data_IF_543155221781
#
_entry.id   IF_543155221781
#
_cell.length_a   1.000
_cell.length_b   1.000
_cell.length_c   1.000
_cell.angle_alpha   90.00
_cell.angle_beta   90.00
_cell.angle_gamma   90.00
#
_symmetry.space_group_name_H-M   'P 1'
#
loop_
_entity.id
_entity.type
_entity.pdbx_description
1 polymer ?
#
# COMPACT_ATOMS: atom_id res chain seq x y z
N UNK A 1 -1.47 52.09 -19.69
CA UNK A 1 -0.31 51.94 -19.80
C UNK A 1 -0.94 50.03 -20.21
N UNK A 2 -0.16 49.44 -21.61
CA UNK A 2 -0.83 47.79 -21.60
C UNK A 2 0.20 47.18 -20.52
N UNK A 3 -1.07 46.18 -19.88
CA UNK A 3 -0.27 44.95 -19.16
C UNK A 3 1.09 44.38 -19.83
N UNK A 4 1.96 44.04 -18.88
CA UNK A 4 2.68 43.04 -19.42
C UNK A 4 1.91 41.84 -19.75
N UNK A 5 2.42 40.65 -20.48
CA UNK A 5 2.43 39.76 -20.94
C UNK A 5 3.20 38.51 -20.68
N UNK A 6 3.20 37.78 -19.74
CA UNK A 6 3.83 37.14 -19.13
C UNK A 6 4.31 35.56 -19.56
N UNK A 7 3.64 35.72 -20.50
CA UNK A 7 3.47 34.02 -21.84
C UNK A 7 4.34 33.88 -22.25
N UNK A 8 6.10 34.47 -22.42
CA UNK A 8 6.98 34.69 -23.55
C UNK A 8 8.06 34.18 -22.57
N UNK A 9 8.36 33.93 -21.18
CA UNK A 9 9.14 33.09 -20.59
C UNK A 9 8.98 31.38 -19.75
N UNK A 10 8.04 30.68 -20.31
CA UNK A 10 8.01 29.49 -20.22
C UNK A 10 9.35 28.74 -20.35
N UNK A 11 10.06 28.18 -19.81
CA UNK A 11 11.38 27.71 -20.09
C UNK A 11 10.56 26.12 -20.80
N UNK A 12 10.93 26.31 -22.19
CA UNK A 12 10.45 25.01 -22.90
C UNK A 12 10.49 23.77 -22.81
N UNK A 13 9.28 22.83 -22.57
CA UNK A 13 9.02 21.40 -22.46
C UNK A 13 10.33 20.79 -22.54
N UNK A 14 11.06 20.52 -21.77
CA UNK A 14 12.27 19.89 -21.77
C UNK A 14 12.11 18.32 -22.02
N UNK A 15 12.37 18.32 -23.57
CA UNK A 15 12.58 16.80 -24.14
C UNK A 15 12.23 15.88 -23.45
N UNK A 16 11.31 14.74 -23.07
CA UNK A 16 10.78 14.22 -22.36
C UNK A 16 12.16 12.78 -21.55
N UNK A 17 12.18 12.87 -20.59
CA UNK A 17 13.05 12.41 -20.27
C UNK A 17 12.75 10.62 -20.80
N UNK A 18 11.94 10.65 -20.96
CA UNK A 18 11.20 8.93 -21.25
C UNK A 18 10.97 9.25 -23.02
N UNK A 19 11.96 7.91 -23.33
CA UNK A 19 11.95 8.29 -24.94
C UNK A 19 11.93 7.04 -26.06
N UNK A 20 11.79 7.07 -27.21
CA UNK A 20 12.17 5.42 -27.78
C UNK A 20 13.63 5.82 -28.40
N UNK A 21 14.51 7.12 -28.11
CA UNK A 21 15.62 6.97 -28.34
C UNK A 21 16.89 6.03 -27.46
N UNK A 22 16.22 5.92 -26.70
CA UNK A 22 17.28 4.53 -25.42
C UNK A 22 17.03 3.23 -25.28
N UNK A 23 16.38 2.39 -26.50
CA UNK A 23 15.66 0.67 -26.72
C UNK A 23 16.34 0.24 -27.97
N UNK A 24 17.07 -0.64 -27.35
CA UNK A 24 17.02 -2.40 -28.23
C UNK A 24 16.73 -3.58 -27.85
N UNK A 25 15.63 -3.23 -26.40
CA UNK A 25 14.75 -3.92 -25.71
C UNK A 25 13.68 -3.74 -25.63
N UNK A 26 12.73 -2.88 -26.74
CA UNK A 26 11.62 -3.14 -27.07
C UNK A 26 11.45 -4.27 -27.67
N UNK A 27 10.19 -5.22 -27.62
CA UNK A 27 9.58 -6.00 -28.59
C UNK A 27 9.00 -5.84 -29.54
N UNK A 28 9.22 -6.26 -30.91
CA UNK A 28 9.09 -5.98 -32.20
C UNK A 28 7.26 -4.99 -32.23
N UNK A 29 6.84 -4.07 -32.61
CA UNK A 29 5.73 -2.98 -32.74
C UNK A 29 5.76 -2.43 -31.03
N UNK A 30 6.72 -2.39 -30.32
CA UNK A 30 6.70 -2.06 -28.89
C UNK A 30 7.00 -0.68 -29.01
N UNK A 31 7.01 0.59 -28.22
CA UNK A 31 7.90 1.79 -28.10
C UNK A 31 7.03 2.25 -26.65
N UNK A 32 7.83 3.27 -26.22
CA UNK A 32 7.36 3.86 -25.13
C UNK A 32 5.87 4.33 -25.03
N UNK A 33 5.45 4.82 -25.88
CA UNK A 33 4.08 5.22 -26.06
C UNK A 33 2.82 3.98 -26.47
N UNK A 34 3.54 2.98 -26.56
CA UNK A 34 2.47 1.90 -26.80
C UNK A 34 2.26 1.42 -25.07
N UNK A 35 3.39 1.38 -24.67
CA UNK A 35 3.97 0.97 -22.94
C UNK A 35 3.16 1.70 -22.12
N UNK A 36 3.24 2.81 -22.06
CA UNK A 36 2.34 3.12 -21.53
C UNK A 36 0.69 3.28 -21.63
N UNK A 37 -0.06 3.09 -22.64
CA UNK A 37 -1.22 2.83 -22.93
C UNK A 37 -1.59 0.96 -22.73
N UNK A 38 -1.05 0.16 -22.72
CA UNK A 38 -0.85 -1.07 -22.82
C UNK A 38 -1.76 -1.81 -21.67
N UNK A 39 -2.48 -2.21 -22.17
CA UNK A 39 -3.53 -3.13 -20.89
C UNK A 39 -3.15 -4.70 -20.78
N UNK A 40 -3.74 -5.11 -19.97
CA UNK A 40 -3.19 -6.24 -19.56
C UNK A 40 -3.17 -7.32 -20.14
N UNK A 41 -4.01 -7.37 -21.26
CA UNK A 41 -4.18 -7.89 -22.46
C UNK A 41 -3.34 -7.89 -23.13
N UNK A 42 -3.03 -6.39 -23.39
CA UNK A 42 -1.70 -6.35 -24.86
C UNK A 42 -0.35 -6.98 -23.62
N UNK A 43 -0.28 -6.60 -22.08
CA UNK A 43 0.58 -7.18 -21.53
C UNK A 43 1.00 -9.00 -21.99
N UNK A 44 -0.63 -9.40 -21.74
CA UNK A 44 -0.54 -10.90 -21.71
C UNK A 44 -0.13 -11.29 -23.01
N UNK A 45 -0.54 -10.99 -24.07
CA UNK A 45 -0.15 -10.92 -25.41
C UNK A 45 1.18 -10.87 -26.00
N UNK A 46 2.00 -10.53 -25.13
CA UNK A 46 3.43 -10.92 -25.51
C UNK A 46 4.46 -12.06 -25.55
N UNK A 47 5.18 -12.04 -26.24
CA UNK A 47 5.58 -13.56 -26.40
C UNK A 47 6.66 -13.90 -25.05
N UNK A 48 6.45 -14.94 -24.32
CA UNK A 48 7.23 -15.35 -23.16
C UNK A 48 8.66 -14.95 -23.32
N UNK A 49 8.95 -14.39 -21.86
CA UNK A 49 10.78 -13.44 -21.88
C UNK A 49 10.86 -11.83 -22.57
N UNK A 50 9.63 -11.55 -23.31
CA UNK A 50 10.17 -10.05 -24.09
C UNK A 50 9.79 -9.37 -23.21
N UNK A 51 8.62 -9.08 -21.78
CA UNK A 51 8.00 -8.80 -20.90
C UNK A 51 9.22 -8.68 -19.99
N UNK A 52 9.53 -9.32 -19.52
CA UNK A 52 11.04 -9.42 -18.43
C UNK A 52 12.26 -8.78 -19.44
N UNK A 53 13.35 -8.74 -20.61
CA UNK A 53 13.59 -8.31 -21.25
C UNK A 53 13.51 -6.86 -21.33
N UNK A 54 12.44 -6.13 -21.75
CA UNK A 54 12.03 -5.19 -21.82
C UNK A 54 12.07 -4.39 -20.05
N UNK A 55 11.58 -5.15 -19.26
CA UNK A 55 11.83 -4.93 -18.07
C UNK A 55 12.88 -4.49 -17.48
N UNK A 56 14.24 -5.37 -17.75
CA UNK A 56 15.61 -5.83 -17.70
C UNK A 56 16.02 -4.24 -18.49
N UNK A 57 15.29 -3.94 -19.77
CA UNK A 57 15.85 -2.58 -20.45
C UNK A 57 15.63 -1.16 -19.52
N UNK A 58 14.46 -1.10 -19.11
CA UNK A 58 14.05 -0.16 -18.92
C UNK A 58 15.03 0.17 -17.55
N UNK A 59 15.15 -1.06 -16.26
CA UNK A 59 15.89 -1.15 -15.55
C UNK A 59 17.09 -0.48 -15.64
N UNK A 60 17.85 -0.86 -17.22
CA UNK A 60 19.63 -0.57 -17.14
C UNK A 60 19.62 0.80 -17.47
N UNK A 61 18.68 1.08 -18.31
CA UNK A 61 18.64 2.52 -18.89
C UNK A 61 18.28 3.86 -17.98
N UNK A 62 17.17 3.46 -16.87
CA UNK A 62 16.83 4.15 -16.07
C UNK A 62 17.46 3.99 -14.93
N UNK A 63 17.88 2.99 -14.17
CA UNK A 63 18.16 2.66 -12.85
C UNK A 63 16.68 2.00 -12.14
N UNK A 64 16.94 1.37 -10.77
CA UNK A 64 15.40 0.91 -10.24
C UNK A 64 14.86 2.71 -9.63
N UNK A 65 15.77 3.39 -9.04
CA UNK A 65 15.23 4.47 -8.82
C UNK A 65 14.02 4.83 -9.75
N UNK A 66 14.44 5.13 -11.71
CA UNK A 66 14.40 5.55 -12.43
C UNK A 66 12.72 4.91 -13.34
N UNK A 67 12.75 3.47 -12.93
CA UNK A 67 12.08 3.06 -13.20
C UNK A 67 10.48 2.93 -12.64
N UNK A 68 10.58 3.36 -10.77
CA UNK A 68 9.26 3.85 -10.33
C UNK A 68 9.52 5.09 -10.52
N UNK A 69 9.93 6.23 -11.13
CA UNK A 69 9.34 7.32 -11.50
C UNK A 69 9.05 7.44 -12.39
N UNK A 70 9.08 6.31 -13.39
CA UNK A 70 8.61 6.10 -14.76
C UNK A 70 7.27 5.91 -14.49
N UNK A 71 6.34 4.79 -13.70
CA UNK A 71 5.54 4.30 -13.20
C UNK A 71 4.82 5.18 -12.45
N UNK A 72 5.36 6.12 -11.98
CA UNK A 72 4.75 7.22 -11.52
C UNK A 72 3.78 8.10 -12.32
N UNK A 73 4.65 8.64 -13.26
CA UNK A 73 4.84 9.37 -14.16
C UNK A 73 3.03 8.65 -14.87
N UNK A 74 3.11 7.47 -15.60
CA UNK A 74 2.15 7.03 -16.41
C UNK A 74 0.96 7.42 -15.79
N UNK A 75 1.05 6.82 -14.14
CA UNK A 75 0.04 6.59 -13.54
C UNK A 75 -0.51 7.99 -13.20
N UNK A 76 0.04 8.85 -13.36
CA UNK A 76 -0.07 10.64 -12.81
C UNK A 76 -1.13 10.69 -14.62
N UNK A 77 -0.62 10.43 -15.82
CA UNK A 77 -1.62 10.79 -16.96
C UNK A 77 -2.29 9.83 -16.66
N UNK A 78 -2.70 9.05 -16.48
CA UNK A 78 -3.60 8.06 -16.77
C UNK A 78 -4.86 8.63 -15.57
N UNK A 79 -4.56 9.04 -14.27
CA UNK A 79 -5.71 9.73 -13.63
C UNK A 79 -5.83 11.20 -14.02
N UNK A 80 -5.17 11.73 -15.07
CA UNK A 80 -5.28 13.40 -15.83
C UNK A 80 -6.28 12.91 -16.85
N UNK A 81 -5.77 11.95 -17.65
CA UNK A 81 -6.53 11.75 -18.68
C UNK A 81 -8.07 11.29 -18.86
N UNK A 82 -8.44 10.41 -17.62
CA UNK A 82 -10.10 10.13 -17.24
C UNK A 82 -10.64 11.65 -16.40
N UNK A 83 -10.30 12.67 -15.88
CA UNK A 83 -10.48 13.94 -15.58
C UNK A 83 -11.00 14.79 -17.14
N UNK A 84 -10.17 14.71 -18.24
CA UNK A 84 -10.41 15.72 -19.08
C UNK A 84 -11.69 14.89 -20.17
N UNK A 85 -11.97 13.58 -20.10
CA UNK A 85 -13.20 13.05 -20.81
C UNK A 85 -14.28 12.56 -20.44
N UNK A 86 -15.43 13.46 -20.19
CA UNK A 86 -16.51 13.45 -20.44
C UNK A 86 -17.16 14.18 -19.07
N UNK A 87 -18.00 15.43 -18.94
CA UNK A 87 -19.26 15.42 -17.88
C UNK A 87 -20.06 14.56 -17.64
N UNK A 88 -19.58 13.41 -17.49
CA UNK A 88 -20.58 12.07 -16.50
C UNK A 88 -20.45 12.59 -14.98
N UNK A 89 -21.20 12.46 -14.06
CA UNK A 89 -20.99 12.28 -12.82
C UNK A 89 -20.30 11.16 -12.64
N UNK A 90 -19.01 11.25 -11.87
CA UNK A 90 -17.86 10.44 -11.20
C UNK A 90 -18.83 9.23 -11.02
N UNK A 91 -19.08 7.87 -11.32
CA UNK A 91 -19.60 6.97 -10.99
C UNK A 91 -19.20 6.27 -9.53
N UNK A 92 -19.72 6.15 -8.89
CA UNK A 92 -18.76 5.82 -7.51
C UNK A 92 -18.66 4.32 -7.73
N UNK A 93 -17.17 3.89 -7.68
CA UNK A 93 -16.94 2.80 -7.16
C UNK A 93 -16.44 2.80 -5.45
N UNK A 94 -16.82 1.83 -4.71
CA UNK A 94 -16.31 1.57 -3.65
C UNK A 94 -14.87 0.76 -3.60
N UNK A 95 -14.24 1.48 -2.78
CA UNK A 95 -12.81 0.88 -2.23
C UNK A 95 -12.56 -0.81 -2.22
N UNK A 96 -12.06 -1.62 -2.61
CA UNK A 96 -11.96 -2.83 -2.36
C UNK A 96 -11.79 -3.14 -1.04
N UNK A 97 -11.59 -2.66 0.13
CA UNK A 97 -11.26 -2.82 1.30
C UNK A 97 -12.58 -2.84 2.21
N UNK A 98 -13.53 -1.91 1.48
CA UNK A 98 -15.31 -1.63 2.07
C UNK A 98 -16.10 -2.36 1.21
N UNK A 99 -15.48 -3.31 -0.32
CA UNK A 99 -16.82 -4.33 -0.40
C UNK A 99 -16.06 -5.87 -0.12
N UNK A 100 -14.74 -5.87 0.86
CA UNK A 100 -14.51 -6.95 1.37
C UNK A 100 -14.95 -7.14 2.73
N UNK A 101 -15.02 -5.86 3.31
CA UNK A 101 -15.47 -5.75 4.67
C UNK A 101 -16.79 -5.76 4.61
N UNK A 102 -17.71 -5.79 3.56
CA UNK A 102 -19.10 -5.92 3.51
C UNK A 102 -19.37 -7.32 3.24
N UNK A 103 -18.60 -7.83 2.57
CA UNK A 103 -18.55 -9.38 2.51
C UNK A 103 -18.30 -10.25 3.62
N UNK A 104 -17.23 -9.54 4.10
CA UNK A 104 -17.05 -10.82 5.30
C UNK A 104 -16.65 -10.39 6.91
N UNK A 105 -16.87 -9.12 7.13
CA UNK A 105 -16.88 -8.46 8.41
C UNK A 105 -18.13 -7.19 8.58
N UNK A 106 -19.39 -7.49 7.77
CA UNK A 106 -20.38 -6.42 7.97
C UNK A 106 -20.91 -7.18 9.33
N UNK A 107 -21.01 -5.63 9.97
CA UNK A 107 -22.06 -6.19 11.49
C UNK A 107 -20.93 -6.50 12.24
N UNK A 108 -19.29 -7.07 12.20
CA UNK A 108 -18.61 -7.36 13.39
C UNK A 108 -17.46 -6.67 13.45
N UNK A 109 -16.79 -6.75 14.86
CA UNK A 109 -15.03 -5.77 14.84
C UNK A 109 -14.21 -6.46 14.03
N UNK A 110 -13.46 -5.71 12.85
CA UNK A 110 -12.51 -6.25 12.02
C UNK A 110 -10.95 -5.48 12.14
N UNK A 111 -9.91 -6.36 12.06
CA UNK A 111 -9.09 -5.14 12.30
C UNK A 111 -7.83 -6.39 12.08
N UNK A 112 -6.51 -6.34 13.17
CA UNK A 112 -5.35 -7.09 13.50
C UNK A 112 -4.86 -7.08 14.58
N UNK A 113 -4.01 -7.96 15.38
CA UNK A 113 -3.68 -8.40 16.42
C UNK A 113 -2.30 -7.65 16.48
N UNK A 114 -1.52 -6.63 17.04
CA UNK A 114 -0.59 -6.17 17.17
C UNK A 114 0.27 -6.64 18.95
N UNK A 115 1.10 -7.17 18.49
CA UNK A 115 2.15 -7.21 19.91
C UNK A 115 3.10 -5.81 20.09
N UNK A 116 3.16 -5.52 21.08
CA UNK A 116 4.13 -4.50 21.46
C UNK A 116 5.32 -5.22 21.77
N UNK A 117 6.68 -5.22 21.40
CA UNK A 117 7.50 -5.71 21.13
C UNK A 117 9.33 -5.00 21.84
N UNK A 118 8.70 -3.51 21.57
CA UNK A 118 9.42 -2.84 22.24
C UNK A 118 9.39 -1.51 22.61
N UNK A 119 10.53 -0.65 23.42
CA UNK A 119 9.52 0.57 24.12
C UNK A 119 8.88 0.32 25.31
N UNK A 120 9.38 -0.53 26.01
CA UNK A 120 7.91 -0.91 27.04
C UNK A 120 9.21 -0.12 28.37
N UNK A 121 9.64 0.75 28.41
CA UNK A 121 11.07 1.58 28.86
C UNK A 121 10.54 3.16 29.14
N UNK A 122 10.15 3.44 27.73
CA UNK A 122 9.34 4.67 27.25
C UNK A 122 7.77 4.95 26.95
N UNK A 123 6.87 4.98 27.86
CA UNK A 123 5.85 4.92 27.98
C UNK A 123 5.08 6.36 27.42
N UNK A 124 6.01 7.21 26.77
CA UNK A 124 5.43 8.25 26.23
C UNK A 124 5.65 8.28 24.61
N UNK A 125 6.93 7.68 24.36
CA UNK A 125 7.34 7.09 23.02
C UNK A 125 6.42 6.22 22.69
N UNK A 126 5.68 5.62 23.37
CA UNK A 126 4.52 3.95 23.04
C UNK A 126 3.58 4.61 22.80
N UNK A 127 2.68 5.96 23.64
CA UNK A 127 1.44 6.62 23.58
C UNK A 127 1.48 7.48 22.25
N UNK A 128 2.98 8.39 21.77
CA UNK A 128 3.11 9.16 20.66
C UNK A 128 2.96 8.08 19.38
N UNK A 129 3.80 6.84 19.39
CA UNK A 129 3.39 5.65 18.40
C UNK A 129 2.40 5.33 17.97
N UNK A 130 1.36 4.78 19.17
CA UNK A 130 0.67 4.19 18.79
C UNK A 130 -0.66 5.77 18.42
N UNK A 131 -0.77 7.15 18.92
CA UNK A 131 -1.48 7.80 18.30
C UNK A 131 -1.55 8.15 16.83
N UNK A 132 -0.27 8.43 16.27
CA UNK A 132 0.39 8.31 15.28
C UNK A 132 0.07 7.09 13.97
N UNK A 133 0.28 5.84 14.20
CA UNK A 133 -0.57 4.67 13.82
C UNK A 133 -1.94 5.02 13.79
N UNK A 134 -2.89 5.15 14.72
CA UNK A 134 -4.30 5.52 14.60
C UNK A 134 -4.86 6.57 13.63
N UNK A 135 -3.90 7.44 13.68
CA UNK A 135 -3.79 8.63 12.83
C UNK A 135 -3.67 8.49 11.50
N UNK A 136 -2.90 7.31 11.10
CA UNK A 136 -2.37 6.85 9.80
C UNK A 136 -3.54 6.16 9.16
N UNK A 137 -4.29 4.87 10.31
CA UNK A 137 -4.79 4.27 9.80
C UNK A 137 -6.32 5.01 9.37
N UNK A 138 -6.49 5.78 10.44
CA UNK A 138 -7.73 6.84 9.45
C UNK A 138 -7.58 7.07 8.28
N UNK A 139 -6.73 7.08 7.85
CA UNK A 139 -6.46 8.17 6.30
C UNK A 139 -7.45 7.29 5.07
N UNK A 140 -7.01 5.66 5.30
CA UNK A 140 -8.02 5.10 3.72
C UNK A 140 -9.25 5.44 3.89
N UNK A 141 -9.63 5.77 5.21
CA UNK A 141 -11.45 5.53 5.49
C UNK A 141 -11.68 7.41 5.53
N UNK A 142 -10.56 8.16 5.70
CA UNK A 142 -11.18 9.65 5.18
C UNK A 142 -10.94 9.66 3.80
N UNK A 143 -10.28 8.93 3.14
CA UNK A 143 -10.33 9.07 1.15
C UNK A 143 -11.11 8.73 0.89
N UNK A 144 -12.31 8.12 1.91
CA UNK A 144 -13.20 7.09 1.38
C UNK A 144 -14.38 7.82 1.23
N UNK A 145 -14.13 8.94 1.91
CA UNK A 145 -15.35 10.18 2.30
C UNK A 145 -15.34 11.01 1.43
N UNK A 146 -13.86 11.56 1.65
CA UNK A 146 -13.38 12.61 0.30
C UNK A 146 -13.43 12.58 -0.96
N UNK A 147 -13.42 11.42 -1.69
CA UNK A 147 -14.09 11.24 -2.74
C UNK A 147 -15.57 11.01 -3.01
N UNK A 148 -15.56 12.16 -3.62
CA UNK A 148 -17.13 13.00 -3.85
C UNK A 148 -17.96 12.07 -4.73
N UNK A 149 -19.35 12.50 -4.14
CA UNK A 149 -20.52 11.34 -4.80
C UNK A 149 -20.79 9.91 -4.26
N UNK A 150 -19.86 9.83 -2.98
CA UNK A 150 -20.47 8.61 -2.37
C UNK A 150 -22.34 8.30 -1.92
N UNK A 151 -22.87 7.47 -2.57
CA UNK A 151 -23.73 6.86 -2.00
C UNK A 151 -23.96 7.30 -0.35
N UNK A 152 -24.83 6.84 0.18
CA UNK A 152 -25.86 7.48 1.26
C UNK A 152 -25.51 5.54 2.06
N UNK A 153 -26.22 4.44 1.13
CA UNK A 153 -25.36 3.17 1.61
C UNK A 153 -23.96 3.05 2.02
N UNK A 154 -23.32 3.88 1.01
CA UNK A 154 -21.40 3.24 1.26
C UNK A 154 -21.22 4.01 2.60
N UNK A 155 -21.56 5.28 2.38
CA UNK A 155 -21.74 6.58 3.62
C UNK A 155 -21.80 5.32 5.09
N UNK A 156 -22.76 5.15 4.78
CA UNK A 156 -22.90 4.35 6.24
C UNK A 156 -22.14 3.05 6.36
N UNK A 157 -21.65 2.46 5.45
CA UNK A 157 -21.02 1.33 5.37
C UNK A 157 -19.26 1.21 5.83
N UNK A 158 -19.02 2.85 5.20
CA UNK A 158 -17.81 2.97 5.63
C UNK A 158 -17.91 3.60 7.17
N UNK A 159 -18.84 4.35 7.60
CA UNK A 159 -19.25 5.17 9.00
C UNK A 159 -18.69 3.67 9.85
N UNK A 160 -19.79 2.53 9.66
CA UNK A 160 -19.66 1.06 10.26
C UNK A 160 -18.46 0.31 10.45
N UNK A 161 -17.93 0.37 8.95
CA UNK A 161 -16.27 -0.47 9.01
C UNK A 161 -15.48 0.32 9.78
N UNK A 162 -15.44 1.79 9.62
CA UNK A 162 -14.27 2.26 10.68
C UNK A 162 -14.53 2.45 11.75
N UNK A 163 -16.04 2.48 12.29
CA UNK A 163 -16.38 2.00 14.15
C UNK A 163 -15.70 0.89 14.47
N UNK A 164 -15.24 0.08 13.82
CA UNK A 164 -15.73 -1.35 14.03
C UNK A 164 -14.33 -1.70 14.03
N UNK A 165 -12.98 -0.96 13.17
CA UNK A 165 -11.86 -1.12 13.02
C UNK A 165 -11.17 -0.73 13.94
N UNK A 166 -10.20 -2.04 14.46
CA UNK A 166 -9.28 -2.32 15.76
C UNK A 166 -7.82 -2.10 15.48
N UNK A 167 -6.92 -2.40 16.03
CA UNK A 167 -5.93 -2.91 16.34
C UNK A 167 -5.58 -3.24 17.71
N UNK A 168 -5.56 -4.45 17.83
CA UNK A 168 -5.51 -5.09 19.69
C UNK A 168 -3.93 -5.17 19.48
N UNK A 169 -3.60 -4.53 20.59
CA UNK A 169 -2.34 -4.24 21.14
C UNK A 169 -2.46 -5.31 22.44
N UNK A 170 -1.80 -6.25 22.11
CA UNK A 170 -0.98 -7.33 23.46
C UNK A 170 0.17 -6.45 24.20
N UNK A 171 -0.24 -6.16 25.21
CA UNK A 171 1.30 -5.30 26.09
C UNK A 171 1.35 -6.64 26.92
N UNK A 172 2.68 -7.27 27.48
CA UNK A 172 3.47 -7.79 28.21
C UNK A 172 5.12 -7.84 28.09
N UNK A 173 5.63 -7.28 29.30
CA UNK A 173 7.05 -6.66 29.16
C UNK A 173 7.96 -8.27 28.56
N UNK A 174 6.97 -9.22 29.00
CA UNK A 174 8.13 -10.63 28.25
C UNK A 174 7.96 -10.61 26.69
N UNK A 175 7.19 -10.01 26.16
CA UNK A 175 7.15 -9.76 24.62
C UNK A 175 8.56 -9.23 23.72
N UNK A 176 9.25 -8.93 24.87
CA UNK A 176 10.27 -7.52 24.71
C UNK A 176 11.76 -8.76 23.90
N UNK A 177 11.76 -9.59 24.46
CA UNK A 177 12.52 -10.66 23.81
C UNK A 177 12.39 -11.64 23.48
N UNK A 178 10.63 -11.67 22.79
CA UNK A 178 10.42 -13.08 22.21
C UNK A 178 10.19 -12.76 20.74
N UNK A 179 10.90 -14.07 20.50
CA UNK A 179 11.24 -14.34 18.79
C UNK A 179 10.06 -14.30 18.16
N UNK A 180 10.01 -14.33 16.43
CA UNK A 180 8.62 -14.19 15.50
C UNK A 180 7.97 -15.66 15.88
N UNK A 181 8.59 -16.65 15.83
CA UNK A 181 8.12 -18.08 16.53
C UNK A 181 7.49 -17.58 18.05
N UNK A 182 8.02 -17.41 18.96
CA UNK A 182 7.35 -17.22 20.18
C UNK A 182 5.98 -16.54 20.22
N UNK A 183 6.33 -15.25 19.30
CA UNK A 183 4.62 -14.10 18.67
C UNK A 183 3.98 -15.06 18.26
N UNK A 184 3.86 -16.13 17.19
CA UNK A 184 3.19 -17.12 16.40
C UNK A 184 2.33 -17.94 17.57
N UNK A 185 3.36 -18.58 18.64
CA UNK A 185 2.83 -19.13 19.87
C UNK A 185 1.75 -18.81 20.16
N UNK A 186 2.07 -17.59 20.57
CA UNK A 186 1.31 -16.33 21.58
C UNK A 186 -0.05 -16.37 20.76
N UNK A 187 0.19 -15.73 19.43
CA UNK A 187 -1.00 -15.13 18.53
C UNK A 187 -2.07 -16.79 18.33
N UNK A 188 -1.41 -17.96 18.37
CA UNK A 188 -2.02 -18.99 18.44
C UNK A 188 -3.00 -19.80 19.68
N UNK A 189 -2.42 -19.37 20.90
CA UNK A 189 -2.95 -19.02 21.43
C UNK A 189 -4.30 -17.99 22.24
N UNK A 190 -3.83 -17.00 21.59
CA UNK A 190 -5.27 -15.61 21.37
C UNK A 190 -6.46 -16.69 20.58
N UNK A 191 -6.07 -16.94 19.30
CA UNK A 191 -7.10 -17.21 17.88
C UNK A 191 -8.68 -17.58 18.55
N UNK A 192 -8.68 -18.31 20.32
CA UNK A 192 -10.06 -18.46 20.30
C UNK A 192 -10.97 -17.76 20.90
N UNK A 193 -10.44 -16.73 21.67
CA UNK A 193 -10.70 -15.46 22.09
C UNK A 193 -10.90 -14.49 21.35
N UNK A 194 -10.44 -14.45 19.95
CA UNK A 194 -10.28 -13.01 18.70
C UNK A 194 -11.48 -13.21 18.13
N UNK A 195 -12.26 -11.86 18.19
CA UNK A 195 -13.10 -11.66 16.85
C UNK A 195 -13.24 -12.37 15.41
N UNK A 196 -13.68 -12.72 14.96
CA UNK A 196 -13.40 -13.47 13.67
C UNK A 196 -13.05 -12.60 12.60
N UNK A 197 -13.56 -11.37 12.55
CA UNK A 197 -12.93 -10.07 11.98
C UNK A 197 -11.74 -9.98 12.09
N UNK A 198 -11.05 -10.16 13.22
CA UNK A 198 -9.36 -10.59 13.43
C UNK A 198 -8.94 -11.01 12.45
N UNK A 199 -7.52 -10.53 11.59
CA UNK A 199 -6.53 -11.09 10.55
C UNK A 199 -5.92 -12.45 11.50
N UNK A 200 -6.65 -13.54 10.70
CA UNK A 200 -5.48 -14.71 11.03
C UNK A 200 -5.01 -15.43 10.22
N UNK A 201 -4.55 -14.88 9.61
CA UNK A 201 -2.88 -14.70 8.57
C UNK A 201 -1.97 -14.23 9.30
N UNK A 202 -2.23 -13.45 9.70
CA UNK A 202 -1.24 -12.07 10.00
C UNK A 202 -1.25 -11.45 11.64
N UNK A 203 -0.63 -10.96 12.20
CA UNK A 203 -0.08 -9.92 12.80
C UNK A 203 1.00 -8.80 12.61
N UNK A 204 0.58 -7.55 13.45
CA UNK A 204 1.78 -6.81 13.71
C UNK A 204 2.44 -6.96 14.87
N UNK A 205 3.95 -6.48 14.66
CA UNK A 205 5.04 -6.62 15.13
C UNK A 205 5.03 -4.86 15.59
N UNK A 206 5.10 -4.14 16.64
CA UNK A 206 5.81 -3.30 16.81
C UNK A 206 7.31 -3.36 17.19
N UNK A 207 8.39 -3.54 16.72
CA UNK A 207 9.59 -3.12 16.83
C UNK A 207 10.31 -1.94 17.24
N UNK A 208 11.08 -1.92 17.48
CA UNK A 208 12.11 -0.89 17.63
C UNK A 208 12.17 0.35 16.49
N UNK A 209 12.49 -0.85 15.69
CA UNK A 209 12.59 -0.24 14.05
C UNK A 209 11.15 0.28 13.90
N UNK A 210 10.22 -0.38 13.77
CA UNK A 210 8.92 -0.04 13.34
C UNK A 210 8.00 1.14 14.20
N UNK A 211 8.63 1.09 15.36
CA UNK A 211 8.75 2.64 16.14
C UNK A 211 8.85 3.79 15.88
N UNK A 212 10.57 3.61 15.80
CA UNK A 212 11.02 4.71 14.59
C UNK A 212 10.85 5.23 13.41
N UNK A 213 10.28 4.05 12.41
CA UNK A 213 9.75 4.16 11.21
C UNK A 213 8.79 5.58 11.23
N UNK A 214 7.76 5.37 12.19
CA UNK A 214 6.87 5.82 12.27
C UNK A 214 7.28 7.36 13.02
N UNK A 215 7.45 7.68 13.96
CA UNK A 215 7.89 8.55 14.47
C UNK A 215 9.28 9.70 14.12
N UNK A 216 9.67 8.78 13.62
CA UNK A 216 10.80 9.88 12.74
C UNK A 216 10.75 10.78 11.41
N UNK A 217 9.75 10.63 11.15
CA UNK A 217 9.28 11.45 10.02
C UNK A 217 8.90 12.95 10.39
N UNK A 218 10.00 13.06 9.14
CA UNK A 218 9.66 14.89 9.16
C UNK A 218 7.80 15.23 8.46
N UNK A 219 7.70 16.24 8.88
CA UNK A 219 5.88 16.82 8.58
C UNK A 219 5.57 16.74 7.28
N UNK A 220 6.62 16.93 6.35
CA UNK A 220 5.86 17.10 4.63
C UNK A 220 6.27 15.20 4.44
N UNK A 221 6.99 14.27 5.41
CA UNK A 221 6.99 13.13 5.48
C UNK A 221 5.61 12.35 5.30
N UNK A 222 4.80 12.76 6.11
CA UNK A 222 3.78 12.34 7.10
C UNK A 222 2.85 12.09 6.17
N UNK A 223 2.08 10.67 5.71
CA UNK A 223 0.79 10.32 5.45
C UNK A 223 -0.70 11.26 5.49
N UNK A 224 -0.87 12.02 4.40
CA UNK A 224 -1.92 12.08 4.37
C UNK A 224 -3.01 11.51 3.47
N UNK A 225 -4.11 12.16 2.82
CA UNK A 225 -5.80 11.35 2.49
C UNK A 225 -5.09 11.69 0.67
N UNK A 226 -3.94 13.01 0.63
CA UNK A 226 -3.18 12.93 -0.54
C UNK A 226 -2.18 12.13 -1.53
N UNK A 227 -1.53 11.48 0.35
CA UNK A 227 -0.08 10.67 -0.24
C UNK A 227 -0.21 9.49 -1.20
N UNK A 228 0.73 9.49 -1.75
CA UNK A 228 0.47 8.44 -2.87
C UNK A 228 1.52 7.36 -2.06
N UNK A 229 0.72 6.40 -2.84
CA UNK A 229 1.51 4.73 -1.97
C UNK A 229 2.41 4.12 -2.29
N UNK A 230 2.91 4.51 -3.05
CA UNK A 230 4.98 4.04 -3.57
C UNK A 230 5.19 5.27 -3.30
N UNK A 231 5.89 5.83 -1.59
CA UNK A 231 6.79 6.83 -1.41
C UNK A 231 8.13 6.17 -0.40
N UNK A 232 9.38 6.57 -0.34
CA UNK A 232 9.84 5.74 -0.35
C UNK A 232 10.61 6.10 1.51
N UNK A 233 9.63 7.27 1.56
CA UNK A 233 10.14 7.48 3.14
C UNK A 233 8.54 6.97 3.59
N UNK A 234 8.04 5.98 3.42
CA UNK A 234 6.25 5.39 3.92
C UNK A 234 6.70 5.05 5.15
N UNK A 235 5.97 5.21 6.80
CA UNK A 235 6.27 4.68 7.81
C UNK A 235 5.43 3.06 7.61
N UNK A 236 6.36 2.39 8.08
CA UNK A 236 5.84 1.03 7.80
C UNK A 236 5.49 0.43 9.78
N UNK A 237 4.90 -0.60 9.16
CA UNK A 237 4.60 -1.93 10.76
C UNK A 237 5.32 -2.89 9.76
N UNK A 238 5.56 -4.00 11.47
CA UNK A 238 6.46 -4.89 10.90
C UNK A 238 5.24 -6.11 10.71
N UNK A 239 5.10 -7.00 9.98
CA UNK A 239 3.85 -7.63 9.57
C UNK A 239 4.32 -9.34 9.16
N UNK A 240 3.99 -9.98 10.67
CA UNK A 240 4.17 -11.57 11.18
C UNK A 240 3.06 -12.55 10.30
N UNK A 241 3.50 -13.35 9.08
CA UNK A 241 2.82 -14.56 9.00
C UNK A 241 2.86 -15.64 10.08
N UNK A 242 1.16 -15.80 10.07
CA UNK A 242 0.98 -17.03 11.16
C UNK A 242 1.74 -18.71 10.97
N UNK A 243 1.71 -18.50 9.62
CA UNK A 243 1.98 -19.62 8.76
C UNK A 243 3.82 -19.13 8.34
N UNK A 244 4.87 -19.80 8.66
CA UNK A 244 5.98 -19.63 8.13
C UNK A 244 6.23 -20.25 7.18
N UNK A 245 5.58 -21.33 7.08
CA UNK A 245 5.49 -21.94 5.69
C UNK A 245 4.95 -21.31 4.06
N UNK A 246 5.09 -21.60 3.39
CA UNK A 246 4.34 -20.84 1.98
C UNK A 246 3.27 -21.79 1.75
N UNK A 247 3.50 -23.09 1.99
CA UNK A 247 2.60 -24.59 1.35
C UNK A 247 3.31 -24.66 0.34
N UNK A 248 4.49 -24.72 -0.33
CA UNK A 248 4.43 -24.70 -2.07
C UNK A 248 5.43 -25.85 -1.63
N UNK A 249 6.14 -26.63 -2.78
CA UNK A 249 6.83 -27.76 -3.20
C UNK A 249 8.22 -27.14 -2.91
N UNK A 250 8.94 -27.72 -2.36
CA UNK A 250 10.42 -27.88 -2.68
C UNK A 250 11.09 -27.33 -4.29
N UNK A 251 11.55 -26.22 -4.04
CA UNK A 251 12.21 -26.41 -5.10
C UNK A 251 11.39 -25.53 -6.39
N UNK A 252 10.49 -24.61 -5.78
CA UNK A 252 9.32 -23.84 -6.29
C UNK A 252 10.13 -22.70 -5.95
N UNK A 253 10.41 -21.38 -6.92
CA UNK A 253 11.06 -20.25 -6.71
C UNK A 253 10.32 -19.47 -6.00
N UNK A 254 8.98 -19.16 -5.72
CA UNK A 254 8.26 -18.26 -5.33
C UNK A 254 8.16 -18.46 -3.88
N UNK A 255 8.98 -20.36 -3.66
CA UNK A 255 9.36 -20.32 -1.91
C UNK A 255 10.44 -19.86 -1.65
N UNK A 256 11.32 -19.01 -2.24
CA UNK A 256 12.49 -18.68 -1.36
C UNK A 256 12.63 -16.76 -1.55
N UNK A 257 11.26 -16.73 -2.20
CA UNK A 257 10.72 -15.27 -2.36
C UNK A 257 10.04 -14.89 -0.99
N UNK A 258 9.24 -15.97 -0.31
CA UNK A 258 8.32 -15.63 0.75
C UNK A 258 9.06 -15.52 1.84
N UNK A 259 8.66 -14.02 2.59
CA UNK A 259 9.71 -13.68 3.65
C UNK A 259 8.52 -13.31 4.51
N UNK A 260 8.55 -14.72 5.72
CA UNK A 260 7.12 -14.66 6.67
C UNK A 260 7.15 -14.02 7.73
N UNK A 261 8.41 -12.47 7.86
CA UNK A 261 8.12 -11.47 8.68
C UNK A 261 8.83 -10.07 7.46
N UNK A 262 7.74 -9.17 7.58
CA UNK A 262 7.86 -8.38 6.25
C UNK A 262 7.29 -6.92 6.62
N UNK A 263 7.56 -5.95 5.77
CA UNK A 263 7.47 -4.66 6.55
C UNK A 263 6.38 -3.86 5.28
N UNK A 264 5.37 -3.36 6.00
CA UNK A 264 4.35 -3.39 5.48
C UNK A 264 3.95 -1.61 5.98
N UNK A 265 3.77 -0.52 4.52
CA UNK A 265 3.30 0.88 4.74
C UNK A 265 2.37 1.06 5.66
N UNK A 266 2.00 1.86 6.68
CA UNK A 266 0.77 2.00 7.51
C UNK A 266 -0.42 2.24 7.07
N UNK A 267 -0.02 3.13 6.17
CA UNK A 267 -1.21 4.01 5.44
C UNK A 267 -2.04 2.78 4.67
N UNK A 268 -1.30 1.76 4.39
CA UNK A 268 -1.72 0.37 3.05
C UNK A 268 -2.53 -0.56 4.28
N UNK A 269 -2.49 -0.67 5.45
CA UNK A 269 -2.53 -1.99 6.17
C UNK A 269 -4.56 -2.02 5.99
N UNK A 270 -5.19 -1.10 6.20
CA UNK A 270 -6.89 -1.05 6.27
C UNK A 270 -6.80 -1.47 4.44
N UNK A 271 -6.16 -0.48 3.61
CA UNK A 271 -6.70 -0.78 2.29
C UNK A 271 -6.04 -1.35 1.13
N UNK A 272 -5.25 -2.27 1.74
CA UNK A 272 -4.95 -3.18 0.68
C UNK A 272 -4.14 -5.14 1.73
N UNK A 273 -3.65 -4.30 2.68
CA UNK A 273 -3.20 -5.55 3.81
C UNK A 273 -4.53 -6.47 4.01
N UNK A 274 -5.27 -6.24 4.27
CA UNK A 274 -6.55 -7.07 5.13
C UNK A 274 -6.97 -7.70 4.28
N UNK A 275 -7.64 -7.04 3.21
CA UNK A 275 -8.61 -6.99 1.99
C UNK A 275 -7.72 -8.58 1.13
N UNK A 276 -6.34 -8.15 0.61
CA UNK A 276 -5.34 -9.21 0.63
C UNK A 276 -5.50 -10.47 0.90
N UNK A 277 -4.76 -10.54 2.17
CA UNK A 277 -5.12 -11.54 3.08
C UNK A 277 -6.56 -12.34 3.24
N UNK A 278 -7.72 -11.70 2.87
CA UNK A 278 -8.84 -12.00 2.57
C UNK A 278 -9.55 -12.71 1.41
N UNK A 279 -8.73 -12.15 0.45
CA UNK A 279 -8.36 -12.95 -1.14
C UNK A 279 -8.16 -14.41 -1.22
N UNK A 280 -8.97 -14.92 -1.22
CA UNK A 280 -8.83 -16.39 -1.79
C UNK A 280 -8.82 -16.70 -3.09
#
# INVERSE_FOLDING_TARGET
MPRPNFSQDAPSPQTPLYSDASSSYWPVGWNYDRDRHATHADIAELPEGELLKMQAGLRDVLGEDGVGRLAMHVYEEQQQSSADTKESVPEYFPPNWLKHWSERHKGQTWGVVAFRTASYDDAERWDAFTKEVDRIIEIPFQRAVEEGNVPEESMKSIQEARSKFKIRWIEDAALASESADDLRARFDGLKPDLPTGMSDKVFLAASDEAIASVLDLEEAERPTTKSKWWRPSAPFLVVVAVDPDPGLEEGHEEREWFKPNFKVAAEVVVEELLWLLDSD
#
